data_IF_366610291914
#
_entry.id   IF_366610291914
#
_cell.length_a   1.000
_cell.length_b   1.000
_cell.length_c   1.000
_cell.angle_alpha   90.00
_cell.angle_beta   90.00
_cell.angle_gamma   90.00
#
_symmetry.space_group_name_H-M   'P 1'
#
loop_
_entity.id
_entity.type
_entity.pdbx_description
1 polymer ?
#
# COMPACT_ATOMS: atom_id res chain seq x y z
N UNK A 1 56.87 60.70 4.67
CA UNK A 1 55.89 59.99 3.71
C UNK A 1 56.25 58.34 3.86
N UNK A 2 55.23 57.77 3.81
CA UNK A 2 55.37 56.05 4.32
C UNK A 2 55.02 55.58 3.43
N UNK A 3 55.32 55.13 2.46
CA UNK A 3 54.39 54.44 0.99
C UNK A 3 54.27 52.79 1.59
N UNK A 4 52.48 52.91 2.07
CA UNK A 4 52.10 51.56 2.11
C UNK A 4 51.76 50.66 0.78
N UNK A 5 52.89 49.88 0.56
CA UNK A 5 52.99 48.84 -0.46
C UNK A 5 52.33 47.80 -0.50
N UNK A 6 50.78 48.03 -1.05
CA UNK A 6 50.38 47.02 -0.99
C UNK A 6 50.64 45.85 -1.96
N UNK A 7 51.51 44.73 -1.22
CA UNK A 7 51.60 43.76 -2.17
C UNK A 7 50.45 43.02 -2.75
N UNK A 8 50.76 42.63 -3.83
CA UNK A 8 49.84 42.51 -5.14
C UNK A 8 50.36 40.90 -5.10
N UNK A 9 49.34 39.74 -4.71
CA UNK A 9 49.55 38.02 -4.38
C UNK A 9 49.91 37.80 -5.78
N UNK A 10 50.94 36.93 -6.76
CA UNK A 10 51.04 36.64 -7.24
C UNK A 10 49.70 36.06 -7.88
N UNK A 11 49.41 36.18 -9.54
CA UNK A 11 48.17 35.86 -9.82
C UNK A 11 48.45 33.93 -9.79
N UNK A 12 49.84 33.31 -10.24
CA UNK A 12 49.64 31.72 -10.07
C UNK A 12 49.38 31.71 -8.64
N UNK A 13 49.45 31.70 -7.58
CA UNK A 13 48.89 31.39 -5.86
C UNK A 13 47.77 32.00 -5.55
N UNK A 14 47.16 32.66 -6.57
CA UNK A 14 45.52 33.32 -6.21
C UNK A 14 44.85 32.24 -7.15
N UNK A 15 45.00 31.28 -8.40
CA UNK A 15 45.07 30.40 -9.06
C UNK A 15 44.82 29.29 -8.25
N UNK A 16 46.07 28.80 -7.94
CA UNK A 16 46.27 27.76 -7.10
C UNK A 16 45.47 27.77 -5.58
N UNK A 17 45.12 28.71 -4.91
CA UNK A 17 43.86 28.91 -3.70
C UNK A 17 42.64 28.76 -4.20
N UNK A 18 42.39 28.81 -5.01
CA UNK A 18 40.67 28.71 -5.83
C UNK A 18 40.74 27.57 -6.55
N UNK A 19 41.59 26.78 -6.36
CA UNK A 19 41.60 25.51 -7.38
C UNK A 19 41.68 24.13 -6.06
N UNK A 20 42.30 24.49 -4.96
CA UNK A 20 42.56 23.78 -3.85
C UNK A 20 40.81 24.13 -3.16
N UNK A 21 40.58 25.09 -2.95
CA UNK A 21 39.35 25.72 -2.03
C UNK A 21 38.05 24.64 -3.20
N UNK A 22 38.43 24.93 -4.69
CA UNK A 22 36.93 23.92 -4.94
C UNK A 22 37.09 22.50 -4.87
N UNK A 23 38.85 22.05 -4.80
CA UNK A 23 38.69 20.75 -4.43
C UNK A 23 38.36 20.50 -3.23
N UNK A 24 38.23 21.38 -2.32
CA UNK A 24 37.46 21.19 -0.52
C UNK A 24 36.24 20.65 -1.10
N UNK A 25 35.60 22.01 -1.79
CA UNK A 25 34.13 21.92 -1.72
C UNK A 25 34.12 20.84 -2.43
N UNK A 26 34.50 20.07 -3.65
CA UNK A 26 33.91 18.97 -4.20
C UNK A 26 34.15 17.75 -3.37
N UNK A 27 34.99 17.55 -2.74
CA UNK A 27 35.71 16.60 -1.50
C UNK A 27 34.32 16.36 -0.74
N UNK A 28 33.85 17.42 -0.11
CA UNK A 28 32.55 17.47 1.02
C UNK A 28 31.16 17.32 0.60
N UNK A 29 31.30 18.38 -0.72
CA UNK A 29 29.93 17.16 -1.76
C UNK A 29 29.90 16.16 -1.63
N UNK A 30 30.67 15.63 -2.52
CA UNK A 30 31.07 14.13 -2.42
C UNK A 30 30.89 13.06 -1.25
N UNK A 31 31.16 13.15 0.02
CA UNK A 31 31.39 13.03 1.73
C UNK A 31 30.06 12.98 1.58
N UNK A 32 29.21 14.10 1.99
CA UNK A 32 27.72 14.85 2.22
C UNK A 32 26.79 13.70 1.01
N UNK A 33 27.43 13.19 -0.26
CA UNK A 33 26.83 12.57 -0.85
C UNK A 33 26.73 10.98 -0.58
N UNK A 34 27.44 10.42 -0.05
CA UNK A 34 28.48 9.16 0.44
C UNK A 34 27.48 9.17 1.62
N UNK A 35 27.05 10.17 2.91
CA UNK A 35 26.23 10.00 4.00
C UNK A 35 25.09 9.49 3.62
N UNK A 36 24.58 10.77 2.80
CA UNK A 36 22.80 10.40 2.49
C UNK A 36 22.32 9.50 1.58
N UNK A 37 23.28 8.94 0.83
CA UNK A 37 23.39 7.42 0.48
C UNK A 37 23.32 6.17 1.11
N UNK A 38 24.24 6.44 2.14
CA UNK A 38 23.97 5.80 3.15
C UNK A 38 22.82 5.26 4.00
N UNK A 39 22.28 6.39 4.15
CA UNK A 39 21.15 6.95 5.05
C UNK A 39 19.98 6.12 4.39
N UNK A 40 19.71 6.77 3.32
CA UNK A 40 18.98 6.24 2.08
C UNK A 40 18.48 4.79 2.17
N UNK A 41 20.10 4.19 1.87
CA UNK A 41 20.06 2.94 2.00
C UNK A 41 19.27 1.79 3.57
N UNK A 42 19.97 2.39 4.35
CA UNK A 42 19.34 1.87 5.29
C UNK A 42 17.75 2.54 5.95
N UNK A 43 17.21 3.61 5.20
CA UNK A 43 15.87 3.71 5.51
C UNK A 43 15.14 3.21 4.04
N UNK A 44 15.43 2.89 3.68
CA UNK A 44 14.83 1.36 2.34
C UNK A 44 14.97 0.56 2.94
N UNK A 45 16.03 -0.25 3.43
CA UNK A 45 15.86 -1.55 4.11
C UNK A 45 14.98 -1.35 5.60
N UNK A 46 14.99 -0.38 6.00
CA UNK A 46 14.27 -0.56 7.68
C UNK A 46 12.46 -0.07 6.92
N UNK A 47 12.41 0.45 5.98
CA UNK A 47 11.45 0.61 5.68
C UNK A 47 10.45 -0.13 4.43
N UNK A 48 11.20 -0.99 3.84
CA UNK A 48 10.26 -2.12 2.83
C UNK A 48 10.83 -3.08 2.54
N UNK A 49 11.87 -3.81 3.21
CA UNK A 49 12.55 -5.14 3.30
C UNK A 49 11.33 -6.17 4.44
N UNK A 50 10.98 -7.11 3.76
CA UNK A 50 10.12 -8.21 4.37
C UNK A 50 10.91 -8.41 5.66
N UNK A 51 9.53 -8.53 7.02
CA UNK A 51 10.41 -8.65 8.38
C UNK A 51 11.31 -7.98 8.66
N UNK A 52 11.73 -7.02 8.78
CA UNK A 52 12.48 -5.93 9.42
C UNK A 52 11.15 -4.82 9.80
N UNK A 53 10.58 -5.15 9.49
CA UNK A 53 9.63 -3.82 10.09
C UNK A 53 8.77 -4.59 11.27
N UNK A 54 8.83 -4.12 12.59
CA UNK A 54 7.87 -4.47 13.35
C UNK A 54 6.16 -3.81 13.10
N UNK A 55 5.46 -3.83 13.64
CA UNK A 55 3.89 -2.90 13.62
C UNK A 55 4.54 -1.68 13.28
N UNK A 56 3.78 -0.76 12.06
CA UNK A 56 4.04 0.23 12.20
C UNK A 56 3.73 1.71 13.67
N UNK A 57 5.10 1.96 13.29
CA UNK A 57 4.90 3.07 14.54
C UNK A 57 3.54 3.79 14.65
N UNK A 58 3.80 4.77 13.66
CA UNK A 58 2.40 6.05 12.98
C UNK A 58 0.99 5.07 13.59
N UNK A 59 0.98 3.76 13.87
CA UNK A 59 -0.59 3.03 14.64
C UNK A 59 -0.53 2.25 15.95
N UNK A 60 0.82 2.93 16.35
CA UNK A 60 0.72 1.75 17.86
C UNK A 60 0.26 2.71 18.83
N UNK A 61 0.00 4.01 18.83
CA UNK A 61 -0.22 4.69 19.91
C UNK A 61 -2.27 5.91 19.03
N UNK A 62 -2.92 4.50 18.40
CA UNK A 62 -4.02 4.91 17.98
C UNK A 62 -4.86 4.18 19.20
N UNK A 63 -6.09 5.12 19.81
CA UNK A 63 -6.62 4.68 20.68
C UNK A 63 -7.58 4.13 20.15
N UNK A 64 -7.51 2.50 19.82
CA UNK A 64 -8.84 1.74 19.82
C UNK A 64 -10.38 1.81 20.53
N UNK A 65 -11.48 2.04 20.27
CA UNK A 65 -12.32 1.98 21.43
C UNK A 65 -13.03 0.02 21.80
N UNK A 66 -12.69 0.33 22.84
CA UNK A 66 -13.19 -1.09 23.69
C UNK A 66 -14.12 -1.75 22.65
N UNK A 67 -15.20 -1.08 22.27
CA UNK A 67 -16.42 -1.93 21.13
C UNK A 67 -15.54 -2.41 20.24
N UNK A 68 -14.73 -1.96 19.62
CA UNK A 68 -14.14 -2.19 18.72
C UNK A 68 -13.59 -3.53 18.87
N UNK A 69 -12.81 -3.27 20.01
CA UNK A 69 -12.04 -4.76 20.21
C UNK A 69 -12.76 -5.61 20.75
N UNK A 70 -13.86 -5.54 21.53
CA UNK A 70 -14.76 -6.71 21.55
C UNK A 70 -15.80 -6.62 20.21
N UNK A 71 -15.82 -6.32 19.66
CA UNK A 71 -16.41 -6.75 18.45
C UNK A 71 -15.33 -7.69 17.32
N UNK A 72 -13.81 -6.99 17.02
CA UNK A 72 -12.79 -7.90 16.52
C UNK A 72 -12.55 -9.17 17.35
N UNK A 73 -12.92 -9.20 18.59
CA UNK A 73 -12.90 -10.56 19.65
C UNK A 73 -13.87 -11.45 19.00
N UNK A 74 -15.11 -11.37 18.61
CA UNK A 74 -16.43 -11.89 18.81
C UNK A 74 -15.99 -12.48 17.00
N UNK A 75 -15.40 -11.44 16.12
CA UNK A 75 -15.36 -11.93 15.05
C UNK A 75 -14.26 -13.13 14.70
N UNK A 76 -13.36 -13.38 15.38
CA UNK A 76 -12.34 -13.79 15.23
C UNK A 76 -12.92 -15.33 16.09
N UNK A 77 -13.18 -15.00 16.59
CA UNK A 77 -13.98 -16.61 17.08
C UNK A 77 -14.72 -16.94 15.79
N UNK A 78 -15.91 -16.50 14.95
CA UNK A 78 -16.46 -17.02 14.12
C UNK A 78 -15.63 -17.30 13.08
N UNK A 79 -14.01 -16.32 12.77
CA UNK A 79 -13.27 -16.87 11.45
C UNK A 79 -12.87 -18.20 11.96
N UNK A 80 -12.58 -18.50 13.20
CA UNK A 80 -12.13 -19.77 13.10
C UNK A 80 -13.04 -21.15 13.27
N UNK A 81 -14.52 -20.78 13.33
CA UNK A 81 -15.61 -21.61 13.52
C UNK A 81 -15.59 -21.67 11.57
N UNK A 82 -15.58 -20.54 11.10
CA UNK A 82 -15.47 -20.59 9.15
C UNK A 82 -14.62 -21.37 9.18
N UNK A 83 -13.04 -20.95 9.44
CA UNK A 83 -12.15 -21.96 8.88
C UNK A 83 -12.11 -23.43 9.16
N UNK A 84 -12.90 -23.71 9.78
CA UNK A 84 -12.80 -25.31 10.49
C UNK A 84 -14.07 -25.79 9.28
N UNK A 85 -14.62 -25.23 8.89
CA UNK A 85 -15.20 -26.07 7.49
C UNK A 85 -15.12 -25.53 6.32
N UNK A 86 -14.42 -24.97 5.54
CA UNK A 86 -14.19 -24.03 4.02
C UNK A 86 -12.58 -25.33 4.07
N UNK A 87 -12.73 -25.21 2.81
CA UNK A 87 -11.27 -25.78 1.80
C UNK A 87 -10.61 -24.61 1.46
N UNK A 88 -9.15 -24.30 1.97
CA UNK A 88 -8.35 -23.60 1.45
C UNK A 88 -7.72 -23.94 0.43
N UNK A 89 -7.75 -23.58 -0.42
CA UNK A 89 -6.70 -24.48 -1.52
C UNK A 89 -5.62 -23.56 -2.02
N UNK A 90 -4.21 -24.04 -1.80
CA UNK A 90 -3.26 -23.53 -2.15
C UNK A 90 -2.88 -23.24 -3.31
N UNK A 91 -2.89 -22.23 -4.08
CA UNK A 91 -2.77 -21.59 -5.22
C UNK A 91 -1.08 -21.13 -5.57
N UNK A 92 -0.62 -21.40 -6.76
CA UNK A 92 1.11 -20.61 -6.90
C UNK A 92 0.41 -20.03 -8.45
N UNK A 93 1.22 -18.71 -8.38
CA UNK A 93 1.71 -17.93 -9.76
C UNK A 93 3.13 -17.91 -9.61
N UNK A 94 3.44 -17.62 -11.34
CA UNK A 94 5.01 -16.72 -11.41
C UNK A 94 4.57 -15.11 -11.76
N UNK A 95 5.07 -14.52 -10.95
CA UNK A 95 4.90 -12.89 -11.15
C UNK A 95 5.91 -12.91 -12.76
N UNK A 96 5.93 -11.57 -13.26
CA UNK A 96 6.69 -11.79 -14.26
C UNK A 96 8.09 -11.68 -14.32
N UNK A 97 8.55 -11.06 -13.00
CA UNK A 97 9.86 -11.05 -12.16
C UNK A 97 10.38 -12.29 -11.68
N UNK A 98 9.89 -13.51 -12.25
CA UNK A 98 10.31 -14.46 -11.98
C UNK A 98 9.74 -14.83 -10.13
N UNK A 99 9.42 -14.17 -9.64
CA UNK A 99 8.87 -14.78 -8.09
C UNK A 99 7.67 -15.54 -8.03
N UNK A 100 7.51 -16.47 -7.15
CA UNK A 100 6.26 -17.10 -6.96
C UNK A 100 5.79 -16.85 -6.01
N UNK A 101 4.18 -16.58 -5.90
CA UNK A 101 3.43 -15.82 -5.30
C UNK A 101 1.96 -16.70 -5.14
N UNK A 102 1.98 -16.50 -3.66
CA UNK A 102 1.17 -17.19 -3.08
C UNK A 102 -0.39 -17.06 -2.83
N UNK A 103 -1.84 -17.85 -3.25
CA UNK A 103 -2.71 -17.28 -2.41
C UNK A 103 -3.60 -18.25 -2.00
N UNK A 104 -4.88 -18.31 -1.33
CA UNK A 104 -5.84 -19.06 -0.89
C UNK A 104 -6.84 -18.87 -1.80
N UNK A 105 -7.73 -19.69 -2.57
CA UNK A 105 -8.71 -19.85 -3.12
C UNK A 105 -9.97 -20.49 -2.22
N UNK A 106 -10.85 -20.46 -1.98
CA UNK A 106 -11.92 -20.65 -1.74
C UNK A 106 -13.44 -20.79 -2.40
N UNK A 107 -13.57 -21.94 -2.86
CA UNK A 107 -14.94 -21.95 -4.14
C UNK A 107 -16.28 -22.67 -2.68
N UNK A 108 -17.31 -21.77 -3.07
CA UNK A 108 -18.20 -21.71 -2.18
C UNK A 108 -19.28 -22.61 -3.22
N UNK A 109 -19.41 -22.13 -4.22
CA UNK A 109 -20.55 -22.54 -5.76
C UNK A 109 -18.87 -22.49 -6.50
N UNK A 110 -19.25 -24.00 -7.18
CA UNK A 110 -18.43 -24.08 -8.84
C UNK A 110 -18.88 -23.32 -9.67
N UNK A 111 -20.21 -23.11 -9.63
CA UNK A 111 -21.36 -22.26 -10.64
C UNK A 111 -21.18 -21.21 -10.82
N UNK A 112 -21.11 -20.41 -9.40
CA UNK A 112 -21.42 -19.21 -8.95
C UNK A 112 -20.52 -18.18 -10.24
N UNK A 113 -20.44 -17.12 -10.96
CA UNK A 113 -19.90 -16.28 -10.89
C UNK A 113 -19.19 -15.11 -10.63
N UNK A 114 -19.60 -15.18 -9.13
CA UNK A 114 -19.04 -14.25 -8.16
C UNK A 114 -17.81 -14.40 -7.76
N UNK A 115 -16.98 -13.48 -8.00
CA UNK A 115 -15.61 -14.04 -7.53
C UNK A 115 -15.18 -12.91 -6.38
N UNK A 116 -14.25 -12.56 -5.38
CA UNK A 116 -13.59 -11.35 -4.48
C UNK A 116 -12.11 -11.54 -4.74
N UNK A 117 -11.36 -10.95 -4.76
CA UNK A 117 -10.09 -11.10 -4.27
C UNK A 117 -10.05 -9.86 -3.72
N UNK A 118 -9.85 -10.90 -2.20
CA UNK A 118 -9.24 -9.78 -1.11
C UNK A 118 -7.41 -9.90 -0.62
N UNK A 119 -7.37 -8.53 -0.41
CA UNK A 119 -6.14 -8.30 -0.49
C UNK A 119 -5.32 -7.44 1.22
N UNK A 120 -4.88 -8.08 1.79
CA UNK A 120 -4.17 -7.61 3.23
C UNK A 120 -3.21 -5.73 3.20
N UNK A 121 -3.21 -5.86 4.15
CA UNK A 121 -2.29 -4.09 4.52
C UNK A 121 -0.83 -4.77 3.96
N UNK A 122 -0.63 -3.54 4.58
CA UNK A 122 1.70 -3.61 4.40
C UNK A 122 1.82 -4.76 5.72
N UNK A 123 2.84 -5.58 5.21
CA UNK A 123 3.85 -5.91 6.01
C UNK A 123 2.77 -7.26 6.33
N UNK A 124 1.36 -6.97 6.65
CA UNK A 124 0.81 -8.08 6.53
C UNK A 124 0.56 -10.19 6.01
N UNK A 125 -0.55 -10.48 5.87
CA UNK A 125 -0.75 -11.93 5.07
C UNK A 125 -2.38 -12.05 4.58
N UNK A 126 -2.66 -12.92 4.11
CA UNK A 126 -4.28 -13.40 3.80
C UNK A 126 -4.95 -14.06 5.31
N UNK A 127 -3.99 -14.13 5.99
CA UNK A 127 -4.43 -14.53 7.52
C UNK A 127 -5.30 -13.28 8.25
N UNK A 128 -4.59 -12.08 8.15
CA UNK A 128 -5.47 -10.99 8.15
C UNK A 128 -7.07 -10.42 7.81
N UNK A 129 -6.84 -11.02 6.43
CA UNK A 129 -8.49 -10.43 5.92
C UNK A 129 -9.21 -11.54 6.15
N UNK A 130 -8.62 -13.01 7.16
CA UNK A 130 -10.06 -14.13 6.64
C UNK A 130 -11.73 -13.83 6.85
N UNK A 131 -11.90 -12.33 8.33
CA UNK A 131 -12.80 -12.12 8.33
C UNK A 131 -13.49 -11.96 7.22
N UNK A 132 -13.14 -10.72 6.17
CA UNK A 132 -13.27 -10.10 5.32
C UNK A 132 -13.93 -11.35 4.47
N UNK A 133 -13.23 -12.67 4.08
CA UNK A 133 -13.37 -13.64 3.28
C UNK A 133 -14.58 -14.46 3.70
N UNK A 134 -14.55 -14.38 4.92
CA UNK A 134 -15.84 -15.25 5.99
C UNK A 134 -17.39 -14.60 5.63
N UNK A 135 -17.08 -12.93 5.18
CA UNK A 135 -18.53 -12.32 4.80
C UNK A 135 -18.88 -12.64 3.61
N UNK A 136 -17.86 -12.81 2.41
CA UNK A 136 -17.68 -12.43 1.07
C UNK A 136 -18.30 -13.93 0.70
N UNK A 137 -17.67 -15.00 1.25
CA UNK A 137 -18.84 -16.40 1.12
C UNK A 137 -20.11 -17.03 1.30
N UNK A 138 -20.28 -16.09 2.35
CA UNK A 138 -21.65 -16.16 3.38
C UNK A 138 -22.61 -15.28 2.35
N UNK A 139 -21.94 -14.51 1.29
CA UNK A 139 -22.88 -13.79 0.53
C UNK A 139 -22.66 -14.38 -0.96
N UNK A 140 -22.35 -15.14 -1.26
CA UNK A 140 -22.23 -16.08 -2.45
C UNK A 140 -21.03 -15.72 -3.29
N UNK A 141 -19.92 -15.32 -2.72
CA UNK A 141 -18.61 -14.99 -3.47
C UNK A 141 -17.75 -16.49 -3.30
N UNK A 142 -17.64 -16.76 -4.26
CA UNK A 142 -15.51 -17.47 -4.11
C UNK A 142 -14.78 -16.38 -4.28
N UNK A 143 -13.56 -16.84 -3.59
CA UNK A 143 -12.56 -15.70 -2.81
C UNK A 143 -11.56 -16.47 -3.67
N UNK A 144 -10.45 -15.50 -4.08
CA UNK A 144 -8.87 -15.51 -3.60
C UNK A 144 -8.09 -14.25 -2.74
N UNK A 145 -7.76 -14.97 -2.36
CA UNK A 145 -6.76 -14.37 -1.21
C UNK A 145 -5.14 -14.22 -1.30
N UNK A 146 -4.77 -13.43 -1.70
CA UNK A 146 -2.77 -13.27 -2.46
C UNK A 146 -2.58 -12.90 -1.09
N UNK A 147 -1.42 -13.69 -0.98
CA UNK A 147 -0.29 -13.01 -0.16
C UNK A 147 0.49 -11.78 -1.11
N UNK A 148 0.34 -10.53 -0.90
CA UNK A 148 1.18 -9.70 -2.06
C UNK A 148 2.30 -10.12 -1.72
N UNK A 149 3.24 -9.63 -2.97
CA UNK A 149 4.96 -9.45 -2.88
C UNK A 149 5.39 -9.15 -1.63
N UNK A 150 6.80 -10.45 -1.16
CA UNK A 150 7.00 -10.17 -0.06
C UNK A 150 6.58 -10.26 1.38
N UNK A 151 5.65 -10.79 1.05
CA UNK A 151 4.57 -10.91 2.39
C UNK A 151 3.83 -12.54 2.34
N UNK A 152 3.53 -12.69 3.67
CA UNK A 152 3.30 -14.06 3.99
C UNK A 152 3.98 -15.25 3.37
N UNK A 153 3.39 -16.10 2.80
CA UNK A 153 3.99 -17.10 1.90
C UNK A 153 4.82 -16.66 0.15
N UNK A 154 4.63 -15.85 -0.15
CA UNK A 154 4.43 -15.07 -1.83
C UNK A 154 6.32 -14.62 -1.25
N UNK A 155 6.70 -15.13 -2.32
CA UNK A 155 8.24 -14.38 -2.50
C UNK A 155 8.34 -12.65 -2.82
N UNK A 156 9.66 -12.52 -2.87
CA UNK A 156 9.65 -10.99 -2.76
C UNK A 156 10.75 -10.77 -2.15
N UNK A 157 11.41 -9.74 -2.29
CA UNK A 157 12.70 -8.77 -1.56
C UNK A 157 12.55 -8.06 -0.81
N UNK A 158 11.14 -7.06 -1.51
CA UNK A 158 10.68 -5.06 -1.30
C UNK A 158 9.19 -5.80 -1.39
N UNK A 159 8.55 -5.18 -0.57
CA UNK A 159 7.17 -4.66 -0.24
C UNK A 159 6.80 -3.76 -1.48
N UNK A 160 5.51 -3.75 -2.45
CA UNK A 160 5.45 -3.37 -3.66
C UNK A 160 4.53 -2.49 -3.20
N UNK A 161 4.67 -1.86 -2.06
CA UNK A 161 3.69 -0.38 -1.77
C UNK A 161 2.18 -0.38 -2.85
N UNK A 162 1.72 -1.61 -3.18
CA UNK A 162 0.78 -1.08 -4.08
C UNK A 162 1.06 -1.04 -5.60
N UNK A 163 2.28 -0.74 -6.06
CA UNK A 163 2.74 -0.39 -7.61
C UNK A 163 3.32 -1.82 -7.79
N UNK A 164 3.99 -2.76 -7.71
CA UNK A 164 4.32 -4.04 -8.13
C UNK A 164 3.61 -4.75 -7.99
N UNK A 165 2.51 -4.94 -6.82
CA UNK A 165 1.25 -5.43 -6.73
C UNK A 165 0.50 -5.21 -8.11
N UNK A 166 0.23 -4.55 -7.77
CA UNK A 166 -1.09 -3.86 -8.69
C UNK A 166 -1.20 -5.33 -10.08
N UNK A 167 -0.24 -5.55 -10.78
CA UNK A 167 0.52 -6.24 -11.84
C UNK A 167 0.45 -7.49 -11.71
N UNK A 168 0.77 -8.25 -10.38
CA UNK A 168 0.27 -9.28 -9.80
C UNK A 168 -0.94 -9.47 -9.56
N UNK A 169 -2.00 -8.60 -9.28
CA UNK A 169 -3.22 -8.57 -8.62
C UNK A 169 -4.15 -8.95 -10.17
N UNK A 170 -3.65 -8.25 -11.11
CA UNK A 170 -4.24 -8.31 -12.81
C UNK A 170 -3.91 -9.91 -13.05
N UNK A 171 -2.62 -10.33 -13.14
CA UNK A 171 -2.09 -11.78 -13.30
C UNK A 171 -3.10 -12.48 -12.38
N UNK A 172 -3.33 -12.73 -11.30
CA UNK A 172 -4.55 -13.72 -10.24
C UNK A 172 -5.60 -13.38 -10.68
N UNK A 173 -6.01 -12.42 -11.50
CA UNK A 173 -7.51 -12.26 -12.57
C UNK A 173 -7.61 -13.06 -13.03
N UNK A 174 -6.53 -13.14 -13.74
CA UNK A 174 -6.42 -13.98 -15.07
C UNK A 174 -6.33 -15.22 -15.03
N UNK A 175 -5.74 -15.68 -13.43
CA UNK A 175 -6.14 -17.01 -12.91
C UNK A 175 -7.34 -17.45 -13.11
N UNK A 176 -7.82 -16.77 -12.10
CA UNK A 176 -9.77 -17.13 -12.07
C UNK A 176 -10.23 -16.92 -13.25
N UNK A 177 -10.27 -15.90 -14.61
CA UNK A 177 -10.64 -15.83 -15.49
C UNK A 177 -10.35 -17.27 -16.66
N UNK A 178 -8.78 -18.00 -16.57
CA UNK A 178 -8.50 -19.26 -17.17
C UNK A 178 -9.79 -20.17 -16.82
N UNK A 179 -10.28 -20.17 -15.24
CA UNK A 179 -11.12 -21.68 -14.64
C UNK A 179 -12.28 -20.77 -15.17
N UNK A 180 -12.98 -19.84 -14.73
CA UNK A 180 -14.24 -19.28 -15.08
C UNK A 180 -13.99 -18.32 -15.97
N UNK A 181 -14.29 -18.26 -17.36
CA UNK A 181 -14.20 -17.07 -18.35
C UNK A 181 -15.69 -16.20 -18.15
N UNK A 182 -16.61 -16.49 -17.32
CA UNK A 182 -17.85 -15.87 -17.00
C UNK A 182 -17.73 -14.72 -15.54
N UNK A 183 -16.45 -15.18 -14.77
CA UNK A 183 -16.06 -14.74 -13.70
C UNK A 183 -16.29 -13.08 -13.96
N UNK A 184 -17.09 -12.44 -12.78
CA UNK A 184 -17.81 -11.28 -11.78
C UNK A 184 -16.48 -10.73 -11.14
N UNK A 185 -15.43 -10.22 -11.10
CA UNK A 185 -14.75 -10.00 -10.02
C UNK A 185 -14.97 -8.48 -9.70
N UNK A 186 -14.57 -8.39 -7.76
CA UNK A 186 -14.79 -7.37 -7.40
C UNK A 186 -13.65 -7.76 -6.47
N UNK A 187 -12.28 -6.21 -5.97
CA UNK A 187 -11.70 -6.25 -5.29
C UNK A 187 -11.94 -5.63 -4.13
N UNK A 188 -11.75 -6.71 -3.25
CA UNK A 188 -11.62 -5.57 -1.55
C UNK A 188 -10.21 -5.44 -1.51
N UNK A 189 -9.92 -4.46 -0.65
CA UNK A 189 -8.48 -4.05 -0.49
C UNK A 189 -8.63 -3.19 1.20
N UNK A 190 -7.49 -3.69 1.95
CA UNK A 190 -7.28 -2.97 3.29
C UNK A 190 -5.75 -2.57 2.96
N UNK A 191 -5.78 -1.23 3.69
CA UNK A 191 -4.28 -0.16 3.50
C UNK A 191 -3.87 -0.22 2.59
N UNK A 192 -2.63 -1.00 2.20
CA UNK A 192 -1.83 -0.92 1.38
C UNK A 192 -2.56 -2.05 0.20
N UNK A 193 -3.25 -3.25 0.52
CA UNK A 193 -3.96 -3.29 -0.60
C UNK A 193 -4.90 -2.67 -0.98
N UNK A 194 -5.73 -1.86 -0.28
CA UNK A 194 -6.62 -1.04 -0.65
C UNK A 194 -5.79 -0.11 -2.16
N UNK A 195 -4.57 0.38 -2.14
CA UNK A 195 -3.64 0.98 -2.92
C UNK A 195 -3.36 0.11 -4.22
N UNK A 196 -3.47 -0.93 -3.46
CA UNK A 196 -2.93 -1.64 -4.58
C UNK A 196 -4.27 -2.09 -5.56
N UNK A 197 -5.51 -2.30 -5.06
CA UNK A 197 -6.64 -1.68 -5.94
C UNK A 197 -6.97 -0.83 -6.84
N UNK A 198 -6.57 0.30 -5.93
CA UNK A 198 -7.16 1.61 -6.96
C UNK A 198 -5.68 1.92 -7.71
N UNK A 199 -4.24 1.30 -7.65
CA UNK A 199 -3.99 1.62 -8.68
C UNK A 199 -3.68 1.06 -9.74
N UNK A 200 -4.08 -0.47 -9.42
CA UNK A 200 -5.13 -1.56 -10.64
C UNK A 200 -6.04 -0.73 -11.13
N UNK A 201 -6.58 0.20 -10.98
CA UNK A 201 -7.92 0.19 -11.42
C UNK A 201 -7.36 1.44 -12.47
N UNK A 202 -6.37 2.25 -12.64
CA UNK A 202 -5.91 3.01 -13.24
C UNK A 202 -5.11 2.33 -14.55
N UNK A 203 -5.14 1.17 -14.54
CA UNK A 203 -4.01 0.37 -15.79
C UNK A 203 -5.13 -0.14 -16.70
N UNK A 204 -5.03 -0.58 -17.87
CA UNK A 204 -5.79 -1.14 -18.76
C UNK A 204 -6.78 -2.39 -18.48
N UNK A 205 -7.20 -2.67 -17.41
CA UNK A 205 -8.55 -3.76 -16.91
C UNK A 205 -9.42 -4.28 -17.67
N UNK A 206 -9.41 -5.44 -17.54
CA UNK A 206 -10.58 -6.45 -18.09
C UNK A 206 -12.16 -5.49 -17.34
N UNK A 207 -13.26 -5.95 -18.39
CA UNK A 207 -14.22 -5.65 -17.70
C UNK A 207 -15.28 -6.69 -17.35
N UNK A 208 -14.13 -7.55 -16.20
CA UNK A 208 -14.73 -8.70 -15.83
C UNK A 208 -14.37 -7.85 -14.17
N UNK A 209 -13.61 -7.13 -14.31
CA UNK A 209 -13.84 -6.24 -12.86
C UNK A 209 -14.80 -5.33 -12.72
N UNK A 210 -15.94 -5.43 -11.64
CA UNK A 210 -17.13 -5.06 -11.62
C UNK A 210 -17.16 -3.72 -10.50
N UNK A 211 -16.15 -4.09 -9.58
CA UNK A 211 -16.59 -2.95 -8.20
C UNK A 211 -14.64 -2.97 -7.59
N UNK A 212 -14.59 -1.94 -7.25
CA UNK A 212 -14.00 -2.04 -6.15
C UNK A 212 -14.21 -1.36 -4.20
N UNK A 213 -13.78 -2.24 -3.90
CA UNK A 213 -14.04 -1.68 -2.06
C UNK A 213 -12.55 -1.74 -1.44
N UNK A 214 -12.04 -0.14 -1.04
CA UNK A 214 -10.90 0.44 -0.83
C UNK A 214 -10.90 0.88 0.77
N UNK A 215 -10.59 0.13 1.76
CA UNK A 215 -10.66 0.29 3.28
C UNK A 215 -9.04 1.01 3.77
N UNK A 216 -9.32 2.55 3.80
CA UNK A 216 -7.73 2.97 4.34
C UNK A 216 -6.84 3.10 3.77
N UNK A 217 -7.40 3.35 2.43
CA UNK A 217 -6.34 4.17 1.47
C UNK A 217 -5.21 5.12 1.80
N UNK A 218 -3.97 5.10 0.86
CA UNK A 218 -3.27 6.25 0.93
C UNK A 218 -3.49 7.24 -0.07
N UNK A 219 -2.91 8.49 -0.68
CA UNK A 219 -3.10 9.16 -1.63
C UNK A 219 -1.85 8.34 -2.34
N UNK A 220 -0.81 8.38 -1.85
CA UNK A 220 0.85 7.95 -2.89
C UNK A 220 1.62 6.61 -1.76
N UNK A 221 2.47 5.54 -1.80
CA UNK A 221 3.58 5.48 -1.43
C UNK A 221 4.06 5.85 -0.42
N UNK A 222 4.52 7.15 -1.54
CA UNK A 222 5.49 8.57 -0.62
C UNK A 222 4.68 9.14 0.68
N UNK A 223 4.01 9.28 0.46
CA UNK A 223 2.79 10.23 2.01
C UNK A 223 2.44 9.24 3.05
N UNK A 224 2.56 8.12 2.41
CA UNK A 224 2.15 6.94 3.51
C UNK A 224 3.58 6.84 4.41
N UNK A 225 4.41 6.53 3.57
CA UNK A 225 6.26 6.12 4.08
C UNK A 225 6.80 7.70 4.95
N UNK A 226 6.21 8.74 4.46
CA UNK A 226 6.66 10.32 4.96
C UNK A 226 5.75 9.95 6.44
N UNK A 227 4.38 9.97 6.66
CA UNK A 227 3.94 9.82 7.88
C UNK A 227 4.76 8.55 8.59
N UNK A 228 4.90 7.30 8.22
CA UNK A 228 5.26 6.73 9.25
C UNK A 228 7.14 6.91 9.35
N UNK A 229 7.67 7.70 8.45
CA UNK A 229 8.83 8.56 9.18
C UNK A 229 9.02 9.25 10.08
N UNK A 230 8.07 10.46 9.87
CA UNK A 230 8.09 11.66 10.81
C UNK A 230 7.64 10.73 12.20
N UNK A 231 6.58 9.48 12.31
CA UNK A 231 6.10 8.81 13.52
C UNK A 231 7.75 8.30 14.54
N UNK A 232 8.31 7.22 13.68
CA UNK A 232 9.87 6.76 14.13
C UNK A 232 10.87 7.41 14.15
N UNK A 233 10.74 8.74 13.31
CA UNK A 233 12.15 9.75 13.59
C UNK A 233 11.68 11.08 14.06
N UNK A 234 10.94 11.02 15.31
CA UNK A 234 10.34 12.53 15.38
C UNK A 234 11.66 13.32 16.24
N UNK A 235 11.30 14.43 16.00
CA UNK A 235 12.06 15.61 15.60
C UNK A 235 13.60 15.23 14.60
N UNK A 236 13.49 14.34 13.48
CA UNK A 236 14.60 14.53 12.79
C UNK A 236 13.83 15.06 11.55
N UNK A 237 14.98 15.97 10.76
CA UNK A 237 14.40 16.23 9.46
C UNK A 237 14.00 15.53 8.22
N UNK A 238 12.95 15.54 7.41
CA UNK A 238 13.08 14.37 6.59
C UNK A 238 13.75 14.71 5.00
N UNK A 239 14.00 15.78 4.68
CA UNK A 239 14.83 16.36 3.89
C UNK A 239 16.21 16.52 4.18
N UNK A 240 17.28 15.99 3.90
CA UNK A 240 17.58 15.17 2.61
C UNK A 240 17.19 13.95 2.58
N UNK A 241 17.09 13.02 4.32
CA UNK A 241 16.91 12.12 4.15
C UNK A 241 16.09 10.91 3.46
N UNK A 242 14.83 11.35 3.77
CA UNK A 242 13.93 10.82 2.98
C UNK A 242 14.09 10.86 1.72
N UNK A 243 14.01 11.52 0.80
CA UNK A 243 14.40 12.02 -0.27
C UNK A 243 15.31 11.05 -0.92
N UNK A 244 16.10 10.41 -0.41
CA UNK A 244 17.20 9.15 -1.02
C UNK A 244 16.43 7.71 -1.36
N UNK A 245 15.39 7.32 0.21
CA UNK A 245 14.56 6.23 -0.35
C UNK A 245 14.33 6.05 -1.60
N UNK A 246 13.76 7.04 -2.55
CA UNK A 246 13.16 7.23 -3.81
C UNK A 246 14.41 6.90 -5.01
N UNK A 247 15.54 7.17 -4.71
CA UNK A 247 16.65 6.42 -6.07
C UNK A 247 16.96 5.03 -5.91
N UNK A 248 17.59 5.00 -4.03
CA UNK A 248 17.36 3.40 -3.76
C UNK A 248 16.52 2.60 -4.46
N UNK A 249 15.31 3.05 -4.33
CA UNK A 249 13.79 1.92 -4.42
C UNK A 249 14.38 2.32 -6.02
N UNK A 250 14.44 2.93 -6.86
CA UNK A 250 14.31 2.44 -8.06
C UNK A 250 15.39 2.18 -8.74
N UNK A 251 16.37 1.48 -7.70
CA UNK A 251 17.79 0.68 -8.00
C UNK A 251 17.22 -0.94 -8.14
N UNK A 252 16.48 -0.76 -6.08
CA UNK A 252 16.58 -2.15 -6.06
C UNK A 252 14.99 -2.70 -6.48
N UNK A 253 14.14 -1.96 -6.71
CA UNK A 253 12.75 -2.57 -6.53
C UNK A 253 11.74 -1.84 -8.42
N UNK A 254 12.86 -1.04 -9.06
CA UNK A 254 12.45 -0.69 -10.42
C UNK A 254 11.48 0.62 -10.17
N UNK A 255 11.26 0.83 -9.09
CA UNK A 255 10.08 2.01 -9.15
C UNK A 255 10.42 3.22 -7.75
N UNK A 256 9.76 4.13 -7.94
CA UNK A 256 10.11 5.44 -6.47
C UNK A 256 8.58 5.35 -6.36
N UNK A 257 8.47 5.67 -4.91
CA UNK A 257 7.77 5.98 -3.89
C UNK A 257 6.73 6.97 -4.68
N UNK A 258 7.23 7.82 -5.45
CA UNK A 258 6.65 8.76 -5.93
C UNK A 258 5.58 8.36 -7.26
N UNK A 259 6.09 7.90 -7.83
CA UNK A 259 5.14 6.27 -8.83
C UNK A 259 3.93 5.70 -8.83
N UNK A 260 4.16 5.43 -7.24
CA UNK A 260 3.26 4.88 -6.49
C UNK A 260 1.85 5.84 -6.18
N UNK A 261 1.58 6.41 -7.50
CA UNK A 261 0.32 7.30 -6.84
C UNK A 261 -0.75 6.97 -7.00
N UNK A 262 -1.69 6.65 -6.10
CA UNK A 262 -3.54 6.33 -6.38
C UNK A 262 -4.31 7.27 -6.80
N UNK A 263 -4.05 8.50 -6.52
CA UNK A 263 -4.63 9.40 -6.65
C UNK A 263 -4.22 9.33 -8.53
N UNK A 264 -3.37 9.30 -9.14
CA UNK A 264 -3.09 9.61 -10.81
C UNK A 264 -3.77 8.05 -11.06
N UNK A 265 -3.61 7.37 -10.58
CA UNK A 265 -4.36 6.01 -10.72
C UNK A 265 -5.65 6.29 -10.96
N UNK A 266 -6.47 6.26 -9.46
CA UNK A 266 -7.91 7.00 -9.69
C UNK A 266 -8.25 7.90 -11.11
N UNK A 267 -7.66 8.54 -11.20
CA UNK A 267 -8.28 9.21 -11.61
C UNK A 267 -8.37 8.97 -13.48
N UNK A 268 -8.43 8.12 -13.63
CA UNK A 268 -8.00 7.13 -14.71
C UNK A 268 -9.17 5.99 -14.77
N UNK A 269 -9.56 5.75 -13.76
CA UNK A 269 -10.59 4.37 -13.75
C UNK A 269 -11.80 4.67 -13.93
N UNK A 270 -12.19 3.19 -14.89
CA UNK A 270 -13.76 3.72 -15.30
C UNK A 270 -15.05 2.71 -14.32
N UNK A 271 -13.94 1.84 -13.14
CA UNK A 271 -14.64 1.25 -12.32
C UNK A 271 -15.05 1.68 -11.15
N UNK A 272 -16.23 0.93 -10.89
CA UNK A 272 -17.14 1.35 -9.72
C UNK A 272 -16.21 1.18 -8.13
N UNK A 273 -16.10 2.30 -7.62
CA UNK A 273 -15.16 2.34 -6.43
C UNK A 273 -16.00 3.00 -5.33
N UNK A 274 -16.09 1.89 -3.84
CA UNK A 274 -16.44 2.09 -2.55
C UNK A 274 -14.90 2.56 -2.08
N UNK A 275 -14.84 3.68 -1.44
CA UNK A 275 -13.94 3.83 -0.39
C UNK A 275 -14.37 4.29 1.01
N UNK A 276 -13.87 3.40 1.89
CA UNK A 276 -14.44 3.69 3.60
C UNK A 276 -13.43 4.03 4.37
N UNK A 277 -13.31 4.69 5.25
CA UNK A 277 -12.53 5.37 5.48
C UNK A 277 -12.75 5.71 7.53
N UNK A 278 -11.59 5.37 8.78
CA UNK A 278 -12.13 5.54 10.10
C UNK A 278 -11.58 7.39 9.74
N UNK A 279 -13.11 7.84 10.47
CA UNK A 279 -12.40 9.48 10.87
C UNK A 279 -11.34 9.23 12.12
N UNK A 280 -11.02 8.52 12.84
CA UNK A 280 -10.32 8.45 13.67
C UNK A 280 -8.45 8.06 13.46
N UNK A 281 -8.70 7.86 11.87
CA UNK A 281 -7.55 7.15 11.49
C UNK A 281 -6.46 8.43 11.34
N UNK A 282 -5.20 8.30 12.21
CA UNK A 282 -4.04 9.06 12.05
C UNK A 282 -3.00 8.93 11.41
N UNK A 283 -2.98 7.79 10.73
CA UNK A 283 -2.03 7.26 9.92
C UNK A 283 -1.77 7.58 8.43
N UNK A 284 -3.32 7.07 7.64
CA UNK A 284 -3.89 7.49 6.28
C UNK A 284 -5.00 8.45 6.68
N UNK A 285 -4.96 10.01 6.90
CA UNK A 285 -5.74 10.99 7.41
C UNK A 285 -7.14 10.98 6.41
N UNK A 286 -8.24 11.29 6.97
CA UNK A 286 -9.08 11.39 5.95
C UNK A 286 -9.52 12.68 5.28
N UNK A 287 -8.39 13.21 5.29
CA UNK A 287 -8.11 14.29 4.20
C UNK A 287 -7.29 13.54 2.55
N UNK A 288 -6.80 12.56 3.16
CA UNK A 288 -5.99 11.36 1.66
C UNK A 288 -7.52 10.98 1.00
N UNK A 289 -8.09 10.23 1.83
CA UNK A 289 -9.66 9.92 1.74
C UNK A 289 -10.12 10.78 0.64
N UNK A 290 -10.40 12.08 0.76
CA UNK A 290 -11.42 13.23 0.63
C UNK A 290 -10.56 13.14 -0.65
N UNK A 291 -9.32 13.26 -0.58
CA UNK A 291 -8.38 13.81 -2.08
C UNK A 291 -8.82 12.33 -2.83
N UNK A 292 -8.31 11.34 -2.63
CA UNK A 292 -8.86 10.15 -3.65
C UNK A 292 -10.51 10.05 -3.74
N UNK A 293 -11.60 10.54 -2.88
CA UNK A 293 -12.66 10.80 -3.82
C UNK A 293 -13.22 11.99 -5.06
N UNK A 294 -12.21 12.82 -4.45
CA UNK A 294 -12.22 14.29 -5.33
C UNK A 294 -11.39 14.00 -6.54
N UNK A 295 -10.72 13.00 -6.73
CA UNK A 295 -10.36 12.34 -7.91
C UNK A 295 -10.69 10.96 -8.31
N UNK A 296 -11.76 10.70 -8.55
CA UNK A 296 -12.16 9.35 -8.90
C UNK A 296 -13.31 10.34 -9.79
N UNK A 297 -13.45 9.77 -11.08
CA UNK A 297 -14.18 10.63 -12.05
C UNK A 297 -15.42 9.17 -12.44
N UNK A 298 -15.16 7.98 -12.04
CA UNK A 298 -16.27 6.83 -12.44
C UNK A 298 -17.04 6.85 -10.95
N UNK A 299 -18.12 6.32 -10.83
CA UNK A 299 -19.30 6.03 -10.26
C UNK A 299 -18.50 5.44 -8.60
N UNK A 300 -18.79 6.37 -7.73
CA UNK A 300 -17.92 6.13 -6.19
C UNK A 300 -18.60 6.76 -4.80
N UNK A 301 -18.49 5.83 -3.63
CA UNK A 301 -18.83 6.75 -2.86
C UNK A 301 -17.38 6.90 -2.14
N UNK A 302 -17.89 7.96 -0.99
CA UNK A 302 -17.32 7.54 0.70
C UNK A 302 -17.69 7.44 1.71
N UNK A 303 -17.73 6.17 2.26
CA UNK A 303 -18.14 6.23 3.22
C UNK A 303 -17.25 6.20 4.69
N UNK A 304 -17.58 7.27 5.69
CA UNK A 304 -16.60 7.55 6.66
C UNK A 304 -16.95 6.70 8.08
N UNK A 305 -16.47 5.92 8.86
CA UNK A 305 -16.62 5.25 9.61
C UNK A 305 -16.82 6.05 10.72
N UNK A 306 -17.72 6.82 11.37
CA UNK A 306 -17.05 7.35 12.87
C UNK A 306 -16.38 7.26 13.96
N UNK A 307 -16.04 6.39 14.40
CA UNK A 307 -15.21 5.48 15.49
C UNK A 307 -13.84 4.90 14.81
N UNK A 308 -14.32 4.49 13.50
CA UNK A 308 -12.99 3.73 12.83
C UNK A 308 -11.67 4.63 12.84
N UNK A 309 -10.04 3.61 13.60
CA UNK A 309 -9.08 3.86 13.52
C UNK A 309 -8.81 3.15 11.76
N UNK A 310 -7.16 3.06 11.87
CA UNK A 310 -6.58 2.34 10.69
C UNK A 310 -6.63 1.25 10.87
N UNK A 311 -7.64 0.67 9.58
CA UNK A 311 -7.63 -1.15 9.20
C UNK A 311 -8.87 -1.40 10.50
N UNK A 312 -9.58 -0.98 10.99
CA UNK A 312 -10.66 -1.32 11.96
C UNK A 312 -11.60 -0.82 11.59
N UNK A 313 -12.11 -0.06 10.77
CA UNK A 313 -13.64 0.22 10.34
C UNK A 313 -14.60 -1.43 10.54
N UNK A 314 -14.61 -2.25 9.90
CA UNK A 314 -15.61 -3.11 10.02
C UNK A 314 -15.13 -3.76 11.39
N UNK A 315 -14.43 -3.60 12.08
CA UNK A 315 -14.69 -4.06 14.02
C UNK A 315 -15.49 -2.86 14.59
N UNK A 316 -15.41 -1.46 13.96
CA UNK A 316 -15.77 -0.10 14.82
C UNK A 316 -17.21 -0.33 14.94
N UNK A 317 -17.69 -0.36 13.20
CA UNK A 317 -19.24 -0.34 12.80
C UNK A 317 -19.65 -1.74 11.76
N UNK A 318 -19.46 -3.21 12.43
CA UNK A 318 -19.36 -4.44 11.25
C UNK A 318 -20.51 -4.02 10.82
N UNK A 319 -22.02 -3.95 11.33
CA UNK A 319 -23.20 -4.15 10.63
C UNK A 319 -23.11 -2.77 9.53
N UNK A 320 -22.39 -1.84 9.70
CA UNK A 320 -22.71 -0.81 8.70
C UNK A 320 -21.84 -0.66 7.94
N UNK A 321 -20.81 -1.47 8.02
CA UNK A 321 -19.68 -1.79 7.21
C UNK A 321 -19.98 -2.87 5.97
N UNK A 322 -20.46 -3.66 6.57
CA UNK A 322 -21.09 -4.90 5.32
C UNK A 322 -22.29 -5.01 4.88
N UNK A 323 -23.00 -4.01 5.58
CA UNK A 323 -24.23 -3.72 4.89
C UNK A 323 -23.57 -2.51 3.76
N UNK A 324 -23.28 -1.81 3.46
CA UNK A 324 -22.62 -0.11 2.97
C UNK A 324 -21.48 -1.15 2.03
N UNK A 325 -20.75 -2.15 1.90
CA UNK A 325 -19.81 -2.90 1.42
C UNK A 325 -20.99 -3.57 0.36
N UNK A 326 -21.85 -4.69 0.40
CA UNK A 326 -22.82 -5.62 -0.03
C UNK A 326 -23.31 -4.95 -0.78
N UNK A 327 -24.24 -3.60 -0.58
CA UNK A 327 -25.59 -2.79 -1.29
C UNK A 327 -24.79 -2.44 -2.41
N UNK A 328 -23.25 -2.08 -2.16
CA UNK A 328 -22.69 -1.44 -2.92
C UNK A 328 -22.32 -2.06 -4.32
N UNK A 329 -22.22 -3.36 -3.84
CA UNK A 329 -21.37 -4.52 -4.86
C UNK A 329 -22.54 -5.05 -5.56
N UNK A 330 -23.61 -5.32 -5.25
CA UNK A 330 -25.02 -5.34 -5.67
C UNK A 330 -25.49 -4.89 -7.01
N UNK A 331 -25.46 -3.49 -6.65
CA UNK A 331 -25.76 -2.45 -7.61
C UNK A 331 -24.62 -3.36 -8.58
N UNK A 332 -23.54 -3.65 -8.98
CA UNK A 332 -22.71 -4.18 -9.90
C UNK A 332 -22.32 -5.03 -10.72
N UNK A 333 -22.77 -6.08 -9.84
CA UNK A 333 -22.58 -7.74 -9.48
C UNK A 333 -23.76 -8.60 -9.84
N UNK A 334 -23.98 -9.24 -10.87
CA UNK A 334 -25.51 -10.06 -11.14
C UNK A 334 -25.50 -11.26 -10.47
#
# INVERSE_FOLDING_TARGET
MEENGTKKLPVGRMIGAICEGLWTVIKIVVIIGIITAIVGVILSRNLMIRGRNGARQSTKDMAVAASTLSNKSKEDEKVEEWLSKVTRQKVTMVADDKYILVARKIVVDEQSDKWAVILHGYNGSMADIYDIAMHYTENGYNVLMPDLRACGESEGSFIGMGWLDRLDVINWIDVILEANPSAQVVIHGVDMGADTALMLSGEPIKSSIKAIVAEGAYTSAWDAVKTEYRARYSGKPAFPFLNMVNPVMKVWAGYTLKEADAVKQVSKTSVPILLIHGSQDTYVTEDMAKKLDGAILSQHELFIVSSGTHEDCRYAEPDNYYNKTFDFLDTYTK
#
